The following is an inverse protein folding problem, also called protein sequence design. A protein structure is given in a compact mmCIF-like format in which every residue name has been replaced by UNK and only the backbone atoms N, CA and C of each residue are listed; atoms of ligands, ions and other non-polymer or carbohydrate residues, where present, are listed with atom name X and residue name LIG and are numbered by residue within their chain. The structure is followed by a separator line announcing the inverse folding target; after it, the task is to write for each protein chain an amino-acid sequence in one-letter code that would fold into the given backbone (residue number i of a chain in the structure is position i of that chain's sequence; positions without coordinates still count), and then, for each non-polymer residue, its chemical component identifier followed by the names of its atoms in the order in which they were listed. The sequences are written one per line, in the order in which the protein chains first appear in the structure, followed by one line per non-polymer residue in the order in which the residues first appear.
data_IF_706067066590
#
_entry.id   IF_706067066590
#
_cell.length_a   1.000
_cell.length_b   1.000
_cell.length_c   1.000
_cell.angle_alpha   90.00
_cell.angle_beta   90.00
_cell.angle_gamma   90.00
#
_symmetry.space_group_name_H-M   'P 1'
#
loop_
_entity.id
_entity.type
_entity.pdbx_description
1 polymer ?
#
# COMPACT_ATOMS: atom_id res chain seq x y z
N UNK A 1 1.49 32.89 22.05
CA UNK A 1 2.95 32.82 22.50
C UNK A 1 2.92 32.08 23.99
N UNK A 2 4.15 31.33 24.08
CA UNK A 2 4.15 30.48 25.15
C UNK A 2 5.81 30.58 25.85
N UNK A 3 5.66 30.64 26.92
CA UNK A 3 6.96 30.86 27.59
C UNK A 3 7.34 29.39 28.51
N UNK A 4 8.08 28.55 27.85
CA UNK A 4 7.99 27.25 28.38
C UNK A 4 9.56 27.43 29.32
N UNK A 5 9.60 27.42 30.63
CA UNK A 5 10.68 26.75 31.49
C UNK A 5 10.48 25.60 32.44
N UNK A 6 9.49 24.71 31.95
CA UNK A 6 9.29 23.31 32.55
C UNK A 6 10.87 22.96 32.82
N UNK A 7 12.05 22.77 32.09
CA UNK A 7 12.94 22.01 32.08
C UNK A 7 14.21 22.83 33.35
N UNK A 8 13.85 23.91 34.01
CA UNK A 8 14.28 25.17 34.82
C UNK A 8 15.69 25.38 34.49
N UNK A 9 16.42 25.31 33.34
CA UNK A 9 17.58 25.65 33.05
C UNK A 9 18.37 26.78 32.79
N UNK A 10 18.19 27.78 33.27
CA UNK A 10 17.93 29.06 32.95
C UNK A 10 17.63 29.28 31.51
N UNK A 11 17.31 28.85 30.44
CA UNK A 11 17.00 29.17 29.23
C UNK A 11 15.20 28.89 29.05
N UNK A 12 14.68 29.71 28.83
CA UNK A 12 13.04 30.14 28.44
C UNK A 12 13.21 29.95 27.60
N UNK A 13 12.02 28.89 26.72
CA UNK A 13 12.06 28.74 25.46
C UNK A 13 10.92 29.16 25.09
N UNK A 14 10.97 30.03 23.91
CA UNK A 14 9.27 30.94 23.42
C UNK A 14 9.60 30.30 22.23
N UNK A 15 7.87 29.96 22.05
CA UNK A 15 7.33 29.44 21.06
C UNK A 15 5.65 30.39 20.48
N UNK A 16 5.22 30.36 19.51
CA UNK A 16 4.08 31.09 19.31
C UNK A 16 3.53 30.16 17.91
N UNK A 17 2.51 29.55 18.93
CA UNK A 17 1.35 28.71 18.31
C UNK A 17 0.02 29.58 18.23
N UNK A 18 -0.44 29.17 16.60
CA UNK A 18 -1.54 30.30 15.99
C UNK A 18 -2.46 29.69 15.87
N UNK A 19 -3.75 29.35 16.88
CA UNK A 19 -4.66 28.59 15.81
C UNK A 19 -5.32 29.19 15.01
N UNK A 20 -6.08 29.11 13.87
CA UNK A 20 -6.66 29.45 12.75
C UNK A 20 -8.10 28.86 12.39
N UNK A 21 -9.37 30.40 13.00
CA UNK A 21 -10.28 29.76 12.61
C UNK A 21 -11.06 30.22 11.33
N UNK A 22 -11.17 29.98 10.67
CA UNK A 22 -11.62 30.25 9.21
C UNK A 22 -13.09 30.56 9.52
N UNK A 23 -13.80 31.68 9.14
CA UNK A 23 -15.19 32.36 8.93
C UNK A 23 -15.50 33.27 7.76
N UNK A 24 -16.43 33.01 7.39
CA UNK A 24 -17.62 33.56 6.02
C UNK A 24 -17.55 35.03 6.62
N UNK A 25 -17.27 35.67 5.76
CA UNK A 25 -17.64 37.31 6.52
C UNK A 25 -19.11 37.38 5.56
N UNK A 26 -19.92 38.25 6.19
CA UNK A 26 -21.49 38.54 6.29
C UNK A 26 -21.55 39.20 5.21
N UNK A 27 -20.90 40.00 4.96
CA UNK A 27 -21.23 41.10 4.03
C UNK A 27 -20.02 41.49 3.14
N UNK A 28 -19.61 41.05 1.78
CA UNK A 28 -18.17 41.18 0.96
C UNK A 28 -19.07 41.62 -0.57
N UNK A 29 -18.88 42.75 -1.33
CA UNK A 29 -19.28 42.82 -2.41
C UNK A 29 -18.46 42.59 -3.68
N UNK A 30 -18.40 41.37 -3.67
CA UNK A 30 -17.96 40.85 -5.09
C UNK A 30 -18.74 40.22 -5.99
N UNK A 31 -18.85 40.58 -7.35
CA UNK A 31 -19.69 40.23 -8.47
C UNK A 31 -19.45 38.74 -8.30
N UNK A 32 -20.45 37.53 -7.79
CA UNK A 32 -20.98 36.69 -8.41
C UNK A 32 -20.12 35.42 -8.54
N UNK A 33 -18.95 35.51 -8.89
CA UNK A 33 -18.17 34.05 -8.70
C UNK A 33 -17.48 33.10 -7.68
N UNK A 34 -17.75 33.64 -6.64
CA UNK A 34 -16.86 32.66 -5.76
C UNK A 34 -18.09 31.90 -5.27
N UNK A 35 -19.40 31.65 -4.86
CA UNK A 35 -20.17 31.36 -4.35
C UNK A 35 -20.82 29.98 -5.74
N UNK A 36 -20.59 30.56 -6.83
CA UNK A 36 -21.02 29.32 -7.96
C UNK A 36 -19.67 28.03 -7.63
N UNK A 37 -18.43 28.62 -7.05
CA UNK A 37 -17.50 27.46 -7.37
C UNK A 37 -17.40 26.06 -6.61
N UNK A 38 -17.98 27.09 -5.14
CA UNK A 38 -17.99 25.96 -3.86
C UNK A 38 -19.37 25.10 -4.49
N UNK A 39 -20.36 25.84 -4.92
CA UNK A 39 -21.22 24.45 -5.50
C UNK A 39 -20.90 23.53 -6.27
N UNK A 40 -20.22 23.90 -7.13
CA UNK A 40 -19.70 22.97 -7.84
C UNK A 40 -18.78 22.00 -7.36
N UNK A 41 -17.43 22.36 -6.21
CA UNK A 41 -17.15 21.08 -6.00
C UNK A 41 -17.74 20.61 -5.03
N UNK A 42 -18.81 20.73 -3.91
CA UNK A 42 -19.99 19.78 -4.24
C UNK A 42 -20.72 18.71 -4.66
N UNK A 43 -21.10 19.39 -5.91
CA UNK A 43 -21.52 18.53 -6.58
C UNK A 43 -20.53 17.74 -7.62
N UNK A 44 -19.19 17.84 -7.08
CA UNK A 44 -18.16 17.12 -8.22
C UNK A 44 -17.77 16.10 -6.88
N UNK A 45 -17.74 16.34 -5.47
CA UNK A 45 -17.50 15.27 -4.46
C UNK A 45 -18.61 14.49 -4.67
N UNK A 46 -19.90 14.68 -4.10
CA UNK A 46 -20.85 13.68 -4.65
C UNK A 46 -21.05 13.10 -5.75
N UNK A 47 -20.19 13.16 -6.85
CA UNK A 47 -20.12 12.53 -8.34
C UNK A 47 -18.83 11.58 -7.87
N UNK A 48 -18.11 12.10 -7.34
CA UNK A 48 -17.09 10.98 -6.45
C UNK A 48 -17.22 9.85 -5.78
N UNK A 49 -18.03 10.22 -4.82
CA UNK A 49 -18.82 9.19 -4.03
C UNK A 49 -19.65 8.26 -4.88
N UNK A 50 -20.40 9.16 -5.60
CA UNK A 50 -21.54 8.03 -6.49
C UNK A 50 -20.36 6.67 -7.49
N UNK A 51 -19.75 7.38 -7.72
CA UNK A 51 -18.71 6.23 -8.80
C UNK A 51 -18.16 5.84 -8.23
N UNK A 52 -17.78 5.79 -6.52
CA UNK A 52 -16.57 5.11 -5.83
C UNK A 52 -17.53 4.01 -5.55
N UNK A 53 -18.92 4.27 -4.87
CA UNK A 53 -20.05 3.40 -4.40
C UNK A 53 -20.58 2.19 -5.52
N UNK A 54 -20.74 2.81 -6.21
CA UNK A 54 -20.97 1.45 -8.09
C UNK A 54 -19.91 0.87 -8.38
N UNK A 55 -18.47 1.31 -8.01
CA UNK A 55 -17.56 0.44 -8.13
C UNK A 55 -17.05 -0.56 -7.06
N UNK A 56 -17.69 0.12 -6.08
CA UNK A 56 -17.46 -1.21 -4.39
C UNK A 56 -18.40 -1.86 -4.59
N UNK A 57 -19.84 -2.00 -4.84
CA UNK A 57 -20.42 -2.92 -4.77
C UNK A 57 -20.40 -3.84 -6.49
N UNK A 58 -19.90 -3.44 -6.94
CA UNK A 58 -19.44 -4.64 -8.21
C UNK A 58 -18.04 -5.27 -8.45
N UNK A 59 -17.19 -4.96 -7.53
CA UNK A 59 -15.63 -5.35 -6.81
C UNK A 59 -16.47 -6.55 -5.21
N UNK A 60 -17.02 -5.91 -4.91
CA UNK A 60 -17.71 -6.91 -3.74
C UNK A 60 -18.71 -7.77 -4.34
N UNK A 61 -19.66 -7.55 -5.68
CA UNK A 61 -20.31 -9.07 -6.05
C UNK A 61 -19.06 -9.67 -6.72
N UNK A 62 -18.14 -9.38 -7.38
CA UNK A 62 -17.37 -9.91 -7.88
C UNK A 62 -16.75 -10.90 -6.82
N UNK A 63 -16.27 -10.39 -5.95
CA UNK A 63 -15.22 -11.08 -4.68
C UNK A 63 -16.25 -11.93 -4.08
N UNK A 64 -17.44 -11.80 -3.66
CA UNK A 64 -18.50 -13.01 -3.47
C UNK A 64 -18.81 -14.30 -4.11
N UNK A 65 -18.75 -13.65 -5.34
CA UNK A 65 -18.88 -14.82 -6.44
C UNK A 65 -17.58 -15.40 -6.45
N UNK A 66 -16.51 -15.35 -6.33
CA UNK A 66 -15.03 -16.30 -6.50
C UNK A 66 -15.18 -16.83 -4.92
N UNK A 67 -15.16 -16.19 -4.02
CA UNK A 67 -15.81 -17.42 -2.55
C UNK A 67 -17.06 -18.26 -2.63
N UNK A 68 -17.97 -18.02 -3.60
CA UNK A 68 -18.91 -18.77 -3.87
C UNK A 68 -18.09 -19.98 -5.11
N UNK A 69 -17.63 -19.33 -5.58
CA UNK A 69 -16.92 -20.60 -6.95
C UNK A 69 -15.61 -21.40 -5.72
N UNK A 70 -14.88 -21.03 -5.03
CA UNK A 70 -14.05 -21.15 -4.17
C UNK A 70 -14.68 -22.34 -3.33
N UNK A 71 -15.98 -22.14 -2.73
CA UNK A 71 -16.62 -23.27 -1.69
C UNK A 71 -17.59 -24.56 -2.92
N UNK A 72 -17.59 -23.80 -3.75
CA UNK A 72 -18.22 -25.41 -4.87
C UNK A 72 -17.27 -25.86 -5.48
N UNK A 73 -16.38 -25.62 -5.95
CA UNK A 73 -15.07 -26.38 -5.90
C UNK A 73 -14.21 -27.23 -4.98
N UNK A 74 -14.16 -26.58 -3.88
CA UNK A 74 -13.77 -27.50 -2.95
C UNK A 74 -14.88 -28.48 -2.42
N UNK A 75 -15.80 -28.55 -2.83
CA UNK A 75 -16.75 -29.60 -2.22
C UNK A 75 -16.50 -30.16 -3.38
N UNK A 76 -16.55 -30.30 -4.85
CA UNK A 76 -17.08 -30.57 -5.90
C UNK A 76 -15.45 -31.70 -5.52
N UNK A 77 -14.20 -31.30 -5.78
CA UNK A 77 -13.07 -32.20 -5.57
C UNK A 77 -13.13 -32.96 -4.47
N UNK A 78 -13.97 -33.07 -3.30
CA UNK A 78 -14.11 -33.54 -1.90
C UNK A 78 -14.74 -34.73 -1.98
N UNK A 79 -15.89 -34.26 -3.15
CA UNK A 79 -16.88 -35.39 -3.37
C UNK A 79 -16.28 -36.28 -4.56
N UNK A 80 -16.05 -36.19 -5.59
CA UNK A 80 -15.35 -36.79 -6.57
C UNK A 80 -14.05 -37.55 -6.50
N UNK A 81 -13.36 -36.55 -5.72
CA UNK A 81 -11.90 -37.06 -5.92
C UNK A 81 -10.94 -37.57 -4.54
N UNK A 82 -12.06 -37.11 -3.30
CA UNK A 82 -11.75 -37.27 -2.13
C UNK A 82 -10.38 -36.62 -1.60
N UNK A 83 -10.23 -35.87 -2.42
CA UNK A 83 -8.73 -35.24 -1.92
C UNK A 83 -9.12 -33.91 -1.12
N UNK A 84 -8.60 -32.88 -0.29
CA UNK A 84 -8.62 -31.88 -0.20
C UNK A 84 -8.04 -30.86 -1.13
N UNK A 85 -8.45 -30.09 -1.32
CA UNK A 85 -7.67 -28.48 -2.39
C UNK A 85 -6.61 -27.67 -1.25
N UNK A 86 -5.40 -27.66 -1.19
CA UNK A 86 -4.35 -27.07 -1.01
C UNK A 86 -4.75 -25.47 -0.67
N UNK A 87 -4.76 -24.78 0.38
CA UNK A 87 -4.93 -23.47 0.78
C UNK A 87 -4.48 -22.40 -0.48
N UNK A 88 -3.23 -22.60 -1.26
CA UNK A 88 -2.85 -22.20 -2.27
C UNK A 88 -3.74 -22.02 -3.31
N UNK A 89 -4.24 -23.12 -3.67
CA UNK A 89 -4.77 -23.09 -4.92
C UNK A 89 -6.46 -22.27 -4.62
N UNK A 90 -6.57 -22.44 -3.31
CA UNK A 90 -7.73 -21.87 -2.80
C UNK A 90 -7.83 -20.21 -3.06
N UNK A 91 -6.60 -19.58 -2.59
CA UNK A 91 -6.09 -18.08 -2.73
C UNK A 91 -6.32 -17.89 -3.74
N UNK A 92 -6.29 -18.61 -4.87
CA UNK A 92 -5.70 -18.45 -6.28
C UNK A 92 -7.38 -17.65 -6.91
N UNK A 93 -8.74 -18.13 -6.29
CA UNK A 93 -9.70 -17.69 -6.33
C UNK A 93 -10.24 -16.07 -6.32
N UNK A 94 -9.38 -15.87 -5.41
CA UNK A 94 -9.61 -14.42 -4.50
C UNK A 94 -8.47 -13.43 -5.26
N UNK A 95 -9.01 -12.71 -6.07
CA UNK A 95 -8.57 -11.85 -7.25
C UNK A 95 -8.06 -10.61 -5.61
N UNK A 96 -6.78 -10.54 -5.33
CA UNK A 96 -6.61 -9.33 -4.36
C UNK A 96 -6.51 -8.45 -5.24
N UNK A 97 -6.44 -7.73 -6.46
CA UNK A 97 -6.72 -6.02 -6.86
C UNK A 97 -8.12 -5.70 -6.71
N UNK A 98 -8.64 -6.59 -6.38
CA UNK A 98 -10.15 -6.56 -5.81
C UNK A 98 -10.77 -6.13 -4.75
N UNK A 99 -9.65 -6.71 -3.84
CA UNK A 99 -9.55 -6.08 -2.06
C UNK A 99 -8.62 -4.94 -2.20
N UNK A 100 -7.91 -4.42 -3.19
CA UNK A 100 -7.27 -3.34 -3.23
C UNK A 100 -8.22 -1.88 -3.78
N UNK A 101 -9.10 -2.51 -4.45
CA UNK A 101 -10.22 -1.43 -5.07
C UNK A 101 -11.06 -0.59 -3.62
N UNK A 102 -11.58 -2.11 -3.18
CA UNK A 102 -12.66 -2.12 -2.08
C UNK A 102 -11.78 -0.89 -1.03
N UNK A 103 -10.64 -1.25 -0.60
CA UNK A 103 -10.07 -0.49 0.36
C UNK A 103 -10.14 1.03 -0.10
N UNK A 104 -9.52 0.82 -1.03
CA UNK A 104 -9.51 2.59 -1.82
C UNK A 104 -11.18 3.51 -2.20
N UNK A 105 -11.87 2.60 -2.03
CA UNK A 105 -13.08 3.01 -2.52
C UNK A 105 -13.95 3.79 -1.09
N UNK A 106 -13.68 2.64 0.41
CA UNK A 106 -14.08 2.37 1.88
C UNK A 106 -13.52 4.54 2.15
N UNK A 107 -12.14 4.62 2.19
CA UNK A 107 -10.67 5.45 1.89
C UNK A 107 -11.64 6.94 1.34
N UNK A 108 -11.78 6.39 0.13
CA UNK A 108 -12.31 7.89 -0.78
C UNK A 108 -13.64 8.24 -0.49
N UNK A 109 -14.47 7.59 -0.06
CA UNK A 109 -15.89 7.80 0.38
C UNK A 109 -15.69 8.10 1.86
N UNK A 110 -15.45 8.09 2.83
CA UNK A 110 -15.00 8.37 4.23
C UNK A 110 -14.13 9.84 3.98
N UNK A 111 -13.19 9.74 3.33
CA UNK A 111 -12.35 11.13 2.77
C UNK A 111 -13.28 12.36 2.38
N UNK A 112 -14.34 12.02 1.52
CA UNK A 112 -14.93 12.92 0.23
C UNK A 112 -16.58 13.19 1.35
N UNK A 113 -16.80 12.43 2.38
CA UNK A 113 -18.03 12.70 3.46
C UNK A 113 -17.31 13.57 3.83
N UNK A 114 -15.86 13.43 4.74
CA UNK A 114 -15.20 15.10 5.66
C UNK A 114 -15.00 15.67 5.26
N UNK A 115 -14.29 15.79 3.89
CA UNK A 115 -14.64 17.31 3.00
C UNK A 115 -15.44 17.92 2.45
N UNK A 116 -17.19 16.95 2.79
CA UNK A 116 -18.06 17.72 2.36
C UNK A 116 -18.46 18.31 3.71
N UNK A 117 -18.62 17.92 4.64
CA UNK A 117 -18.49 18.27 6.30
C UNK A 117 -17.78 19.71 6.40
N UNK A 118 -16.30 19.15 6.65
CA UNK A 118 -15.73 20.63 6.33
C UNK A 118 -15.90 21.61 6.05
N UNK A 119 -16.41 21.63 4.46
CA UNK A 119 -16.69 22.70 3.55
C UNK A 119 -18.04 23.08 4.01
N UNK A 120 -18.87 22.60 4.49
CA UNK A 120 -20.49 22.78 4.55
C UNK A 120 -20.49 23.24 6.20
N UNK A 121 -19.52 23.39 7.42
CA UNK A 121 -19.40 23.53 8.67
C UNK A 121 -18.54 24.70 8.67
N UNK A 122 -17.50 24.76 7.61
CA UNK A 122 -15.82 26.01 7.67
C UNK A 122 -15.25 25.75 8.64
N UNK A 123 -14.94 24.16 8.88
CA UNK A 123 -13.79 23.76 9.84
C UNK A 123 -12.31 23.97 9.26
N UNK A 124 -11.13 24.24 9.84
CA UNK A 124 -9.90 24.14 9.49
C UNK A 124 -8.77 23.05 9.92
N UNK A 125 -9.64 21.82 10.64
CA UNK A 125 -8.89 20.74 10.41
C UNK A 125 -9.08 19.64 9.10
N UNK A 126 -8.24 19.94 8.47
CA UNK A 126 -8.26 19.45 6.45
C UNK A 126 -7.12 18.23 7.07
N UNK A 127 -6.29 17.39 8.30
CA UNK A 127 -4.96 16.50 8.44
C UNK A 127 -5.70 15.14 7.94
N UNK A 128 -6.96 14.77 8.43
CA UNK A 128 -7.40 13.33 8.60
C UNK A 128 -8.05 13.35 7.25
N UNK A 129 -8.63 14.17 6.92
CA UNK A 129 -9.34 14.20 5.41
C UNK A 129 -8.20 14.02 4.09
N UNK A 130 -7.12 14.71 4.50
CA UNK A 130 -5.79 15.00 3.42
C UNK A 130 -5.33 13.66 3.71
N UNK A 131 -4.52 12.94 4.94
CA UNK A 131 -4.58 11.41 4.72
C UNK A 131 -5.50 10.05 4.10
N UNK A 132 -6.85 10.65 4.22
CA UNK A 132 -7.50 9.51 3.39
C UNK A 132 -7.51 9.75 1.83
N UNK A 133 -7.80 10.63 1.66
CA UNK A 133 -7.89 10.87 0.42
C UNK A 133 -6.52 11.23 -0.70
N UNK A 134 -5.52 11.05 -0.03
CA UNK A 134 -4.12 11.17 -0.45
C UNK A 134 -3.74 9.35 -0.21
N UNK A 135 -4.16 8.59 0.34
CA UNK A 135 -3.99 7.18 0.53
C UNK A 135 -5.36 6.18 -0.07
N UNK A 136 -6.10 7.20 -0.81
CA UNK A 136 -7.12 6.37 -1.56
C UNK A 136 -6.43 6.53 -3.17
N UNK A 137 -6.44 8.08 -3.21
CA UNK A 137 -5.44 8.32 -4.67
C UNK A 137 -4.15 7.28 -4.96
N UNK A 138 -3.77 7.48 -3.74
CA UNK A 138 -2.43 6.41 -4.07
C UNK A 138 -2.50 4.50 -4.42
N UNK A 139 -3.82 4.33 -3.59
CA UNK A 139 -3.99 2.86 -3.68
C UNK A 139 -5.11 2.98 -5.22
N UNK A 140 -5.79 4.29 -5.64
CA UNK A 140 -6.16 3.98 -7.00
C UNK A 140 -5.13 3.91 -8.03
N UNK A 141 -4.11 4.54 -7.64
CA UNK A 141 -2.92 4.53 -8.88
C UNK A 141 -2.20 3.27 -9.29
N UNK A 142 -2.23 2.32 -8.32
CA UNK A 142 -1.43 1.55 -7.71
C UNK A 142 -2.66 0.40 -8.34
N UNK A 143 -3.50 0.46 -8.58
CA UNK A 143 -4.47 -0.39 -9.19
C UNK A 143 -4.87 0.01 -10.17
N UNK A 144 -4.15 0.83 -11.35
CA UNK A 144 -3.85 1.24 -12.88
C UNK A 144 -2.98 0.03 -13.26
N UNK A 145 -1.81 -0.59 -12.18
CA UNK A 145 -0.80 -1.62 -12.70
C UNK A 145 -1.68 -3.08 -12.71
N UNK A 146 -2.59 -2.79 -12.79
CA UNK A 146 -3.93 -4.25 -12.63
C UNK A 146 -3.88 -4.43 -13.96
N UNK A 147 -4.11 -3.36 -14.91
CA UNK A 147 -4.49 -3.19 -15.83
C UNK A 147 -3.43 -2.92 -17.20
N UNK A 148 -2.20 -2.61 -16.46
CA UNK A 148 -1.38 -3.20 -17.60
C UNK A 148 -0.49 -4.36 -17.49
N UNK A 149 -1.04 -5.72 -16.56
CA UNK A 149 -1.23 -6.65 -16.10
C UNK A 149 -1.48 -7.23 -17.51
N UNK A 150 -2.41 -7.17 -18.49
CA UNK A 150 -2.49 -7.56 -19.60
C UNK A 150 -1.97 -7.73 -20.70
N UNK A 151 -0.94 -6.57 -20.55
CA UNK A 151 0.52 -6.92 -21.55
C UNK A 151 1.55 -7.95 -20.91
N UNK A 152 2.07 -9.41 -21.86
CA UNK A 152 2.73 -10.08 -21.39
C UNK A 152 4.12 -9.37 -20.83
N UNK A 153 4.27 -9.17 -21.29
CA UNK A 153 6.01 -8.36 -20.84
C UNK A 153 5.72 -7.20 -19.42
N UNK A 154 4.59 -6.74 -19.05
CA UNK A 154 4.63 -6.18 -17.90
C UNK A 154 4.08 -6.83 -16.63
N UNK A 155 3.55 -8.10 -17.32
CA UNK A 155 2.76 -8.95 -16.32
C UNK A 155 3.79 -9.37 -15.38
N UNK A 156 5.46 -10.03 -16.45
CA UNK A 156 6.22 -10.93 -15.66
C UNK A 156 6.72 -9.85 -14.58
N UNK A 157 7.16 -8.37 -14.64
CA UNK A 157 7.55 -7.55 -13.53
C UNK A 157 6.81 -7.89 -11.93
N UNK A 158 5.15 -7.45 -12.09
CA UNK A 158 4.18 -7.81 -11.17
C UNK A 158 4.05 -8.96 -10.63
N UNK A 159 4.30 -9.91 -11.23
CA UNK A 159 4.70 -11.61 -10.79
C UNK A 159 5.63 -11.44 -10.54
N UNK A 160 6.84 -11.42 -11.03
CA UNK A 160 8.38 -11.18 -10.03
C UNK A 160 7.76 -10.55 -8.55
N UNK A 161 7.41 -9.62 -8.62
CA UNK A 161 6.87 -8.40 -7.18
C UNK A 161 6.22 -9.46 -6.28
N UNK A 162 5.15 -9.93 -6.82
CA UNK A 162 4.46 -10.63 -6.06
C UNK A 162 5.11 -12.35 -5.57
N UNK A 163 5.85 -12.63 -6.28
CA UNK A 163 6.50 -13.52 -5.81
C UNK A 163 7.81 -13.90 -5.30
N UNK A 164 8.25 -12.61 -5.26
CA UNK A 164 9.50 -12.08 -4.34
C UNK A 164 9.17 -11.69 -2.97
N UNK A 165 8.04 -10.76 -2.76
CA UNK A 165 7.45 -10.49 -1.63
C UNK A 165 7.88 -11.58 -0.35
N UNK A 166 7.32 -12.70 0.07
CA UNK A 166 7.21 -13.65 0.89
C UNK A 166 8.79 -13.61 1.13
N UNK A 167 9.34 -14.02 0.41
CA UNK A 167 10.90 -14.09 0.69
C UNK A 167 11.32 -13.48 1.14
N UNK A 168 11.49 -11.92 0.29
CA UNK A 168 11.86 -10.26 0.51
C UNK A 168 11.44 -10.10 1.84
N UNK A 169 9.68 -10.60 2.69
CA UNK A 169 9.96 -10.18 4.18
C UNK A 169 10.21 -10.48 5.13
N UNK A 170 10.81 -12.38 4.94
CA UNK A 170 11.56 -13.21 5.57
C UNK A 170 12.80 -12.53 6.12
N UNK A 171 13.80 -11.96 4.45
CA UNK A 171 15.03 -11.77 4.93
C UNK A 171 14.44 -10.65 5.68
N UNK A 172 14.05 -9.37 5.55
CA UNK A 172 13.72 -7.93 6.31
C UNK A 172 13.46 -8.44 7.39
N UNK A 173 12.46 -9.58 7.66
CA UNK A 173 12.29 -9.67 9.73
C UNK A 173 13.72 -9.99 10.32
N UNK A 174 15.13 -11.06 9.55
CA UNK A 174 16.09 -11.14 9.70
C UNK A 174 17.04 -10.00 9.77
N UNK A 175 17.17 -9.06 8.84
CA UNK A 175 17.66 -8.08 9.01
C UNK A 175 17.19 -6.45 9.89
N UNK A 176 16.12 -6.63 9.61
CA UNK A 176 15.45 -5.90 10.85
C UNK A 176 15.81 -6.22 12.58
N UNK A 177 16.01 -7.16 13.10
CA UNK A 177 16.91 -7.54 14.43
C UNK A 177 17.92 -7.12 14.44
N UNK A 178 18.96 -7.45 13.27
CA UNK A 178 20.62 -6.69 13.19
C UNK A 178 20.26 -5.30 13.32
N UNK A 179 19.37 -4.92 12.50
CA UNK A 179 19.23 -3.42 12.61
C UNK A 179 18.40 -2.30 13.95
N UNK A 180 17.62 -3.17 14.52
CA UNK A 180 17.34 -2.93 15.94
C UNK A 180 18.44 -2.66 17.25
N UNK A 181 19.18 -3.73 16.77
CA UNK A 181 20.53 -4.12 17.87
C UNK A 181 21.80 -2.41 17.90
N UNK A 182 21.32 -2.51 15.96
CA UNK A 182 22.40 -1.35 15.80
C UNK A 182 21.57 -0.06 16.36
N UNK A 183 20.63 0.30 16.14
CA UNK A 183 19.38 1.18 16.58
C UNK A 183 19.39 1.44 18.33
N UNK A 184 19.43 0.40 18.95
CA UNK A 184 19.73 0.54 20.91
C UNK A 184 20.86 0.95 21.02
N UNK A 185 22.07 -0.22 20.21
CA UNK A 185 22.60 0.73 20.47
C UNK A 185 23.82 2.17 19.82
N UNK A 186 23.24 2.39 19.10
CA UNK A 186 24.04 4.33 18.17
C UNK A 186 22.57 4.56 19.74
N UNK A 187 22.03 4.70 19.89
CA UNK A 187 20.54 5.65 20.99
C UNK A 187 21.66 6.05 22.31
N UNK A 188 21.53 4.32 22.75
CA UNK A 188 22.52 4.66 24.24
C UNK A 188 23.98 5.28 24.25
N UNK A 189 24.47 4.96 23.55
CA UNK A 189 26.09 5.10 23.19
C UNK A 189 26.21 6.65 23.00
N UNK A 190 25.08 6.89 21.43
CA UNK A 190 25.67 8.09 20.63
C UNK A 190 24.87 9.07 20.78
N UNK A 191 23.72 8.53 21.90
CA UNK A 191 22.80 10.00 22.27
C UNK A 191 23.61 10.79 22.33
N UNK A 192 24.00 11.16 24.16
CA UNK A 192 24.91 12.08 24.51
C UNK A 192 25.26 13.26 24.04
N UNK A 193 25.85 12.64 22.51
CA UNK A 193 27.51 12.90 21.95
C UNK A 193 26.87 13.52 20.61
N UNK A 194 25.59 13.38 20.29
CA UNK A 194 25.76 13.67 18.63
C UNK A 194 24.00 13.70 18.42
N UNK A 195 23.26 14.58 18.49
CA UNK A 195 22.21 15.06 17.81
C UNK A 195 21.02 14.16 17.20
N UNK A 196 21.34 13.74 16.03
CA UNK A 196 20.56 12.75 15.50
C UNK A 196 20.37 11.35 16.03
N UNK A 197 21.38 11.07 17.57
CA UNK A 197 20.93 9.76 17.98
C UNK A 197 20.16 9.89 19.38
N UNK A 198 19.27 11.37 19.50
CA UNK A 198 19.05 11.75 20.34
C UNK A 198 17.32 11.11 21.11
N UNK A 199 17.34 10.46 19.92
CA UNK A 199 15.78 9.75 20.67
C UNK A 199 15.72 8.59 19.57
N UNK A 200 14.65 7.64 19.51
CA UNK A 200 15.23 6.01 18.73
C UNK A 200 14.27 6.28 17.75
N UNK A 201 13.27 6.96 17.57
CA UNK A 201 12.78 7.18 16.19
C UNK A 201 13.96 7.83 15.08
N UNK A 202 14.39 9.03 15.34
CA UNK A 202 15.70 9.99 14.62
C UNK A 202 16.88 9.25 15.02
N UNK A 203 17.65 8.53 15.26
CA UNK A 203 18.26 7.20 15.19
C UNK A 203 17.78 5.93 14.03
N UNK A 204 16.87 5.71 14.08
CA UNK A 204 16.01 4.88 12.92
C UNK A 204 15.94 5.75 11.65
N UNK A 205 15.36 7.37 11.60
CA UNK A 205 15.60 8.34 10.63
C UNK A 205 17.23 7.92 10.04
N UNK A 206 17.97 8.18 11.08
CA UNK A 206 19.53 8.13 10.56
C UNK A 206 20.39 7.22 10.01
N UNK A 207 19.82 5.61 10.60
CA UNK A 207 20.48 4.57 10.01
C UNK A 207 19.75 4.45 8.73
N UNK A 208 18.56 4.59 8.49
CA UNK A 208 17.56 4.62 7.32
C UNK A 208 18.16 5.44 6.34
N UNK A 209 18.08 6.47 6.40
CA UNK A 209 19.55 7.30 5.49
C UNK A 209 20.73 6.85 5.42
N UNK A 210 21.44 6.32 6.12
CA UNK A 210 22.92 5.87 5.70
C UNK A 210 22.95 4.56 5.20
N UNK A 211 22.17 3.99 4.67
CA UNK A 211 21.42 2.88 4.38
C UNK A 211 21.37 2.90 2.93
N UNK A 212 20.52 4.13 2.86
CA UNK A 212 20.61 4.68 0.97
C UNK A 212 21.73 5.75 1.10
N UNK A 213 22.56 5.78 1.49
CA UNK A 213 24.30 6.63 1.36
C UNK A 213 23.70 8.28 1.59
N UNK A 214 23.15 8.42 2.49
CA UNK A 214 21.92 9.69 2.42
C UNK A 214 23.04 10.19 3.73
N UNK A 215 23.58 11.63 3.80
CA UNK A 215 24.18 12.32 4.99
C UNK A 215 25.39 11.59 5.67
N UNK A 216 26.03 10.88 5.05
CA UNK A 216 27.29 10.14 5.55
C UNK A 216 28.14 10.89 6.29
N UNK A 217 28.45 12.05 5.59
CA UNK A 217 29.94 12.98 5.53
C UNK A 217 29.65 13.72 7.40
N UNK A 218 28.11 14.34 7.41
CA UNK A 218 27.86 15.17 8.30
C UNK A 218 27.32 14.00 9.51
N UNK A 219 26.97 12.88 9.89
CA UNK A 219 27.70 12.06 10.72
C UNK A 219 28.14 11.94 11.40
N UNK A 220 29.74 11.77 10.52
CA UNK A 220 31.15 11.48 10.89
C UNK A 220 31.59 12.98 11.71
N UNK A 221 31.16 13.91 11.39
CA UNK A 221 31.52 15.73 11.17
C UNK A 221 31.19 16.07 12.71
N UNK A 222 30.07 15.66 12.68
CA UNK A 222 28.86 15.93 14.04
C UNK A 222 29.36 15.42 15.51
N UNK A 223 30.32 14.62 15.33
CA UNK A 223 30.54 13.86 16.63
C UNK A 223 31.64 14.66 17.55
N UNK A 224 30.50 14.51 18.34
CA UNK A 224 31.60 15.56 19.49
C UNK A 224 32.98 15.07 20.26
N UNK A 225 34.08 15.25 20.29
CA UNK A 225 34.99 15.18 20.30
C UNK A 225 35.30 15.06 21.92
N UNK A 226 34.03 15.05 23.06
CA UNK A 226 34.60 15.41 24.31
C UNK A 226 35.17 14.19 24.66
N UNK A 227 34.91 12.72 24.29
CA UNK A 227 35.65 11.76 24.94
C UNK A 227 36.54 10.78 23.88
N UNK A 228 37.45 10.65 23.65
CA UNK A 228 38.21 10.13 22.36
C UNK A 228 38.04 8.14 22.54
N UNK A 229 37.10 7.65 23.71
CA UNK A 229 36.81 6.10 23.32
C UNK A 229 35.22 6.27 22.99
N UNK A 230 34.72 7.14 23.09
CA UNK A 230 33.03 7.53 22.56
C UNK A 230 33.28 7.93 20.59
N UNK A 231 34.08 8.55 20.83
CA UNK A 231 34.82 9.14 19.48
C UNK A 231 35.69 7.28 18.38
N UNK A 232 35.85 6.84 18.84
CA UNK A 232 36.62 5.36 18.11
C UNK A 232 35.62 4.79 18.16
N UNK A 233 34.68 4.47 19.31
CA UNK A 233 33.61 3.67 19.06
C UNK A 233 32.99 3.99 17.66
N UNK A 234 32.26 5.58 17.76
CA UNK A 234 31.05 6.06 16.59
C UNK A 234 31.92 5.61 15.10
N UNK A 235 32.95 5.63 15.61
CA UNK A 235 33.86 5.72 13.76
C UNK A 235 33.72 4.26 13.37
N UNK A 236 34.02 2.93 14.38
CA UNK A 236 34.25 1.48 14.45
C UNK A 236 32.72 1.32 14.24
N UNK A 237 31.20 1.79 15.35
CA UNK A 237 30.39 1.56 14.91
C UNK A 237 29.16 1.88 13.59
N UNK A 238 29.74 3.31 12.98
CA UNK A 238 29.21 3.79 11.91
C UNK A 238 30.16 3.15 10.42
N UNK A 239 31.64 3.08 10.41
CA UNK A 239 31.89 1.91 9.23
C UNK A 239 31.67 0.29 9.51
N UNK A 240 31.17 -0.35 10.80
CA UNK A 240 30.61 -1.62 10.36
C UNK A 240 29.30 -1.14 9.73
N UNK A 241 28.17 -0.51 10.29
CA UNK A 241 27.21 -0.26 9.55
C UNK A 241 27.22 0.00 8.82
N UNK A 242 27.30 0.41 8.10
CA UNK A 242 28.20 0.65 6.31
C UNK A 242 28.03 -0.13 6.06
N UNK A 243 29.08 -0.60 6.13
CA UNK A 243 29.92 -1.71 5.55
C UNK A 243 28.60 -3.24 5.25
N UNK A 244 28.25 -3.62 6.31
CA UNK A 244 27.72 -4.62 6.78
C UNK A 244 26.27 -4.56 5.50
N UNK A 245 25.60 -3.25 6.19
CA UNK A 245 24.21 -2.69 5.35
C UNK A 245 24.17 -2.96 3.96
N UNK A 246 25.33 -1.61 3.54
CA UNK A 246 25.05 -1.68 1.83
C UNK A 246 26.04 -2.36 1.12
N UNK A 247 26.96 -3.45 2.11
CA UNK A 247 27.64 -4.40 0.68
C UNK A 247 26.93 -5.88 1.05
N UNK A 248 26.57 -5.63 2.43
CA UNK A 248 26.26 -7.24 2.50
C UNK A 248 24.57 -7.55 2.12
N UNK A 249 24.20 -7.01 3.32
CA UNK A 249 22.62 -7.19 3.13
C UNK A 249 21.62 -6.34 1.79
N UNK A 250 22.08 -5.09 1.83
CA UNK A 250 21.32 -4.74 0.15
C UNK A 250 21.92 -5.71 -1.23
N UNK A 251 23.10 -6.01 -1.12
CA UNK A 251 23.80 -6.83 -2.20
C UNK A 251 22.72 -7.83 -2.37
N UNK A 252 22.54 -8.55 -1.14
CA UNK A 252 21.77 -9.93 -0.77
C UNK A 252 20.24 -9.70 -1.15
N UNK A 253 19.78 -8.74 -0.49
CA UNK A 253 18.12 -8.50 -1.37
C UNK A 253 17.87 -8.19 -2.54
N UNK A 254 19.19 -7.39 -3.69
CA UNK A 254 18.93 -7.32 -4.67
C UNK A 254 19.51 -8.30 -5.53
N UNK A 255 20.23 -9.56 -5.58
CA UNK A 255 20.50 -10.71 -5.96
C UNK A 255 18.78 -11.92 -5.31
N UNK A 256 18.46 -11.65 -4.33
CA UNK A 256 16.95 -12.67 -4.15
C UNK A 256 15.93 -11.74 -5.25
N UNK A 257 16.16 -10.81 -5.44
CA UNK A 257 15.17 -10.08 -6.22
C UNK A 257 15.95 -10.75 -7.86
N UNK A 258 16.55 -10.73 -7.92
CA UNK A 258 16.90 -11.20 -9.42
C UNK A 258 16.86 -12.41 -9.59
N UNK A 259 17.38 -13.57 -8.43
CA UNK A 259 17.30 -14.92 -8.45
C UNK A 259 15.24 -15.19 -9.07
N UNK A 260 14.71 -14.24 -8.22
CA UNK A 260 12.55 -14.96 -8.48
C UNK A 260 12.45 -14.04 -9.48
N UNK A 261 13.44 -12.83 -9.85
CA UNK A 261 12.91 -12.46 -11.19
C UNK A 261 13.49 -13.59 -12.84
N UNK A 262 14.30 -14.23 -12.69
CA UNK A 262 15.25 -15.18 -13.64
C UNK A 262 14.17 -16.41 -13.71
N UNK A 263 13.88 -16.41 -12.11
CA UNK A 263 12.92 -17.74 -12.07
C UNK A 263 11.66 -17.88 -12.43
N UNK A 264 10.78 -16.88 -12.43
CA UNK A 264 9.57 -16.44 -13.09
C UNK A 264 10.41 -16.16 -14.84
N UNK A 265 10.71 -16.05 -15.11
CA UNK A 265 11.37 -15.21 -16.62
C UNK A 265 11.41 -16.89 -17.17
N UNK A 266 12.18 -17.83 -16.36
CA UNK A 266 12.09 -19.74 -17.01
C UNK A 266 10.35 -19.85 -16.80
N UNK A 267 9.91 -20.05 -16.02
CA UNK A 267 8.53 -20.04 -16.03
C UNK A 267 7.33 -19.12 -17.15
N UNK A 268 8.13 -18.86 -17.54
CA UNK A 268 7.23 -17.72 -19.12
C UNK A 268 7.92 -18.77 -20.32
N UNK A 269 8.99 -18.79 -19.87
CA UNK A 269 9.34 -19.71 -21.08
C UNK A 269 8.82 -21.05 -21.50
N UNK A 270 9.19 -21.97 -20.39
CA UNK A 270 8.99 -23.15 -20.08
C UNK A 270 7.07 -23.99 -19.57
N UNK A 271 6.56 -22.70 -19.37
CA UNK A 271 5.29 -22.81 -18.55
C UNK A 271 5.39 -23.17 -17.03
N UNK A 272 4.86 -22.50 -16.71
CA UNK A 272 4.70 -22.52 -14.84
C UNK A 272 4.21 -23.85 -14.40
N UNK A 273 4.48 -23.86 -13.25
CA UNK A 273 4.48 -25.57 -12.31
C UNK A 273 2.93 -25.49 -12.48
N UNK A 274 2.53 -26.93 -12.62
CA UNK A 274 1.27 -27.28 -12.48
C UNK A 274 1.00 -27.41 -11.89
N UNK A 275 -0.21 -26.64 -11.12
CA UNK A 275 -1.20 -26.95 -10.23
C UNK A 275 -2.14 -27.71 -10.15
N UNK A 276 -3.05 -28.39 -9.47
CA UNK A 276 -4.33 -29.41 -9.59
C UNK A 276 -5.05 -28.36 -10.25
N UNK A 277 -5.35 -27.46 -9.67
CA UNK A 277 -6.53 -26.57 -10.67
C UNK A 277 -5.91 -26.29 -11.49
N UNK A 278 -4.90 -25.91 -12.50
CA UNK A 278 -4.57 -25.59 -13.71
C UNK A 278 -4.91 -26.80 -14.75
N UNK A 279 -4.36 -28.38 -14.15
CA UNK A 279 -4.57 -29.27 -14.79
C UNK A 279 -6.21 -29.72 -14.95
N UNK A 280 -6.93 -29.48 -14.04
CA UNK A 280 -8.11 -29.99 -13.82
C UNK A 280 -8.90 -28.56 -15.17
N UNK A 281 -8.55 -27.62 -15.24
CA UNK A 281 -8.99 -26.23 -16.40
C UNK A 281 -8.34 -26.90 -17.41
N UNK A 282 -7.06 -27.53 -17.94
CA UNK A 282 -6.71 -28.24 -18.82
C UNK A 282 -7.40 -29.18 -19.43
N UNK A 283 -7.47 -30.20 -18.58
CA UNK A 283 -8.89 -31.24 -18.83
C UNK A 283 -9.89 -31.09 -19.57
N UNK A 284 -10.41 -30.10 -19.10
CA UNK A 284 -11.43 -29.33 -19.78
C UNK A 284 -11.47 -28.90 -20.97
N UNK A 285 -11.58 -29.39 -22.14
CA UNK A 285 -11.69 -29.29 -23.76
C UNK A 285 -12.84 -28.57 -24.22
N UNK A 286 -13.69 -28.23 -23.44
CA UNK A 286 -14.57 -27.98 -23.59
C UNK A 286 -15.19 -26.15 -23.89
N UNK A 287 -15.40 -25.73 -25.18
CA UNK A 287 -15.17 -24.18 -25.66
C UNK A 287 -15.97 -23.39 -24.78
N UNK A 288 -15.99 -22.25 -24.38
CA UNK A 288 -16.98 -21.16 -23.83
C UNK A 288 -18.17 -21.27 -24.75
N UNK A 289 -18.14 -21.60 -25.88
CA UNK A 289 -19.01 -21.10 -26.66
C UNK A 289 -20.11 -22.73 -26.80
N UNK A 290 -19.70 -23.88 -25.98
CA UNK A 290 -20.16 -25.27 -26.27
C UNK A 290 -21.54 -25.25 -25.73
N UNK A 291 -22.51 -24.35 -25.39
CA UNK A 291 -23.51 -24.13 -25.23
C UNK A 291 -23.75 -24.84 -23.66
N UNK A 292 -23.42 -25.73 -22.86
CA UNK A 292 -23.51 -26.71 -21.65
C UNK A 292 -23.72 -25.87 -20.65
N UNK A 293 -22.94 -24.75 -20.78
CA UNK A 293 -22.84 -23.85 -19.30
C UNK A 293 -24.21 -22.75 -19.74
N UNK A 294 -24.96 -22.79 -20.60
CA UNK A 294 -26.30 -21.87 -20.46
C UNK A 294 -27.44 -22.70 -19.46
N UNK A 295 -26.98 -22.88 -18.13
CA UNK A 295 -27.81 -23.18 -17.14
C UNK A 295 -29.41 -22.74 -17.50
N UNK A 296 -30.35 -24.12 -17.65
CA UNK A 296 -31.71 -23.66 -18.69
C UNK A 296 -32.41 -22.15 -16.98
N UNK A 297 -32.32 -21.36 -17.07
CA UNK A 297 -32.79 -20.64 -16.38
C UNK A 297 -33.65 -19.96 -17.38
N UNK A 298 -34.94 -20.24 -17.64
CA UNK A 298 -36.33 -20.01 -18.30
C UNK A 298 -36.43 -19.14 -19.28
N UNK A 299 -36.87 -19.26 -20.34
CA UNK A 299 -36.54 -19.08 -21.83
C UNK A 299 -37.33 -17.51 -21.70
N UNK A 300 -36.47 -16.47 -22.32
CA UNK A 300 -36.86 -15.14 -22.24
C UNK A 300 -38.18 -15.15 -23.08
N UNK A 301 -39.20 -14.52 -21.69
CA UNK A 301 -40.76 -14.15 -22.44
C UNK A 301 -40.04 -13.02 -23.22
N UNK A 302 -40.23 -13.18 -24.48
CA UNK A 302 -39.72 -12.09 -26.15
C UNK A 302 -41.17 -11.71 -25.82
N UNK A 303 -41.62 -10.87 -25.62
CA UNK A 303 -42.88 -9.94 -25.32
C UNK A 303 -43.23 -9.39 -26.74
N UNK A 304 -42.36 -9.21 -28.09
CA UNK A 304 -43.08 -9.31 -29.52
C UNK A 304 -42.19 -10.05 -30.17
N UNK A 305 -42.95 -11.07 -30.96
CA UNK A 305 -42.48 -11.06 -32.05
C UNK A 305 -43.20 -12.75 -32.77
N UNK A 306 -45.12 -12.40 -32.67
CA UNK A 306 -45.47 -13.41 -33.71
C UNK A 306 -45.30 -12.62 -34.79
N UNK A 307 -45.12 -13.59 -35.48
CA UNK A 307 -46.06 -13.14 -37.31
C UNK A 307 -45.24 -14.28 -38.25
N UNK A 308 -46.30 -15.27 -38.52
CA UNK A 308 -45.76 -16.78 -39.38
C UNK A 308 -46.06 -15.45 -40.78
N UNK A 309 -44.80 -16.45 -41.14
CA UNK A 309 -45.12 -16.81 -42.69
C UNK A 309 -43.48 -17.68 -43.41
#
# INVERSE_FOLDING_TARGET
ITFDNKAHSGRIKISLDNDISIRECKDWHVSGSIQKNTHYMMVFDAFVILTCLSSLVLCARSVVRGLQLQQEFVSFFLLHYKKDVPASDQMEFINGWYIVIIISDILTIVGSVLKMEIQAKSLTSYDVCSIFLGTSTMLVWLGVIRYLGFFAKYNLLILTLQAALPNVIRFCCCAAMIYLGYCFCGWIVLGPYHDKFRSLNRVSECLFSLINGDDMFSTFAKMQQKSYLVWLFSRIYLYSFISLFIYMILSLFIALITDTYETIKHYQQDGFPETELRKFIADCKDLPSSGKYRLEDNPPTSLFCCCNK
#
